data_IF_287155477979
#
_entry.id   IF_287155477979
#
_cell.length_a   1.000
_cell.length_b   1.000
_cell.length_c   1.000
_cell.angle_alpha   90.00
_cell.angle_beta   90.00
_cell.angle_gamma   90.00
#
_symmetry.space_group_name_H-M   'P 1'
#
loop_
_entity.id
_entity.type
_entity.pdbx_description
1 polymer ?
#
# COMPACT_ATOMS: atom_id res chain seq x y z
N UNK A 1 -2.27 -35.13 -49.01
CA UNK A 1 -1.21 -34.41 -47.57
C UNK A 1 -2.06 -33.30 -46.71
N UNK A 2 -2.53 -33.94 -45.50
CA UNK A 2 -3.27 -32.60 -45.06
C UNK A 2 -2.26 -32.01 -43.85
N UNK A 3 -2.15 -30.91 -44.56
CA UNK A 3 -1.39 -30.11 -42.91
C UNK A 3 -2.59 -29.57 -42.32
N UNK A 4 -2.25 -29.94 -41.27
CA UNK A 4 -2.96 -29.85 -39.91
C UNK A 4 -2.85 -28.17 -39.60
N UNK A 5 -3.30 -27.54 -39.60
CA UNK A 5 -3.25 -25.76 -39.17
C UNK A 5 -2.84 -25.84 -37.84
N UNK A 6 -3.57 -26.44 -36.95
CA UNK A 6 -3.56 -26.27 -35.33
C UNK A 6 -2.49 -26.64 -34.98
N UNK A 7 -1.46 -26.93 -35.19
CA UNK A 7 0.45 -27.00 -34.51
C UNK A 7 1.09 -25.98 -33.49
N UNK A 8 0.08 -24.67 -33.98
CA UNK A 8 0.96 -23.76 -33.52
C UNK A 8 1.01 -22.70 -32.60
N UNK A 9 -0.57 -22.69 -31.84
CA UNK A 9 -0.92 -21.64 -30.97
C UNK A 9 -0.89 -21.82 -30.14
N UNK A 10 -0.36 -22.71 -29.33
CA UNK A 10 0.49 -23.23 -27.83
C UNK A 10 1.94 -23.07 -28.15
N UNK A 11 2.65 -23.33 -28.72
CA UNK A 11 3.88 -22.92 -28.70
C UNK A 11 4.45 -21.28 -29.05
N UNK A 12 3.73 -20.49 -29.04
CA UNK A 12 3.88 -19.18 -28.52
C UNK A 12 3.70 -18.94 -26.85
N UNK A 13 4.82 -19.74 -26.38
CA UNK A 13 4.82 -19.02 -25.01
C UNK A 13 5.75 -17.70 -25.06
N UNK A 14 4.49 -16.69 -24.59
CA UNK A 14 4.80 -15.30 -24.77
C UNK A 14 6.28 -15.25 -23.86
N UNK A 15 7.21 -13.94 -24.25
CA UNK A 15 8.13 -13.98 -23.82
C UNK A 15 7.72 -13.38 -22.24
N UNK A 16 6.93 -13.51 -21.76
CA UNK A 16 6.26 -13.43 -20.47
C UNK A 16 6.28 -14.94 -19.64
N UNK A 17 5.82 -15.89 -20.43
CA UNK A 17 5.79 -17.42 -20.33
C UNK A 17 7.62 -17.88 -20.32
N UNK A 18 7.93 -17.44 -21.26
CA UNK A 18 9.95 -18.11 -20.80
C UNK A 18 10.25 -17.68 -19.59
N UNK A 19 10.21 -16.42 -19.15
CA UNK A 19 10.89 -15.39 -17.70
C UNK A 19 10.18 -16.57 -16.65
N UNK A 20 8.99 -17.02 -16.90
CA UNK A 20 8.33 -17.25 -15.57
C UNK A 20 8.71 -19.26 -15.23
N UNK A 21 9.33 -19.41 -16.53
CA UNK A 21 9.94 -20.74 -16.81
C UNK A 21 11.29 -20.78 -15.90
N UNK A 22 11.89 -19.76 -15.94
CA UNK A 22 12.88 -19.30 -15.99
C UNK A 22 13.59 -19.02 -14.50
N UNK A 23 12.57 -18.28 -13.94
CA UNK A 23 12.57 -17.33 -12.90
C UNK A 23 11.73 -18.13 -11.40
N UNK A 24 12.23 -18.58 -10.35
CA UNK A 24 10.71 -18.66 -9.54
C UNK A 24 10.58 -17.95 -8.91
N UNK A 25 11.13 -16.71 -9.01
CA UNK A 25 10.06 -15.67 -8.46
C UNK A 25 9.35 -15.23 -9.13
N UNK A 26 9.23 -15.51 -10.47
CA UNK A 26 8.54 -14.91 -11.74
C UNK A 26 6.87 -14.92 -11.74
N UNK A 27 6.57 -16.12 -11.11
CA UNK A 27 5.22 -16.13 -10.54
C UNK A 27 4.60 -15.38 -9.52
N UNK A 28 5.33 -15.03 -8.38
CA UNK A 28 5.30 -14.13 -7.37
C UNK A 28 4.90 -12.38 -7.73
N UNK A 29 6.35 -12.47 -8.99
CA UNK A 29 6.36 -10.87 -9.28
C UNK A 29 4.61 -10.34 -9.95
N UNK A 30 4.16 -11.73 -10.93
CA UNK A 30 2.85 -11.57 -11.39
C UNK A 30 1.50 -11.52 -10.64
N UNK A 31 1.12 -12.12 -10.11
CA UNK A 31 0.49 -12.25 -8.54
C UNK A 31 0.79 -10.90 -8.07
N UNK A 32 1.64 -10.40 -7.81
CA UNK A 32 2.08 -9.12 -6.71
C UNK A 32 1.30 -8.22 -8.01
N UNK A 33 1.95 -8.13 -9.11
CA UNK A 33 1.58 -6.89 -10.02
C UNK A 33 -0.01 -6.87 -10.23
N UNK A 34 -0.31 -8.05 -10.63
CA UNK A 34 -1.68 -8.06 -10.95
C UNK A 34 -2.96 -7.46 -9.13
N UNK A 35 -2.10 -7.91 -7.98
CA UNK A 35 -2.86 -7.10 -7.01
C UNK A 35 -2.68 -5.66 -7.20
N UNK A 36 -1.88 -5.03 -7.23
CA UNK A 36 -1.75 -3.85 -7.92
C UNK A 36 -2.62 -2.99 -9.56
N UNK A 37 -2.95 -3.95 -9.94
CA UNK A 37 -3.39 -3.79 -11.41
C UNK A 37 -5.03 -3.15 -11.25
N UNK A 38 -5.59 -2.80 -9.69
CA UNK A 38 -6.98 -2.47 -9.54
C UNK A 38 -7.04 -0.72 -9.50
N UNK A 39 -7.85 -0.38 -9.42
CA UNK A 39 -8.06 1.30 -9.07
C UNK A 39 -7.34 1.90 -7.56
N UNK A 40 -6.17 1.77 -7.18
CA UNK A 40 -5.80 2.45 -6.36
C UNK A 40 -5.49 3.65 -6.10
N UNK A 41 -5.56 4.62 -4.81
CA UNK A 41 -5.25 6.20 -4.76
C UNK A 41 -4.60 6.41 -5.74
N UNK A 42 -4.82 7.97 -6.28
CA UNK A 42 -3.81 8.64 -7.32
C UNK A 42 -2.36 8.80 -6.16
N UNK A 43 -2.58 9.27 -5.18
CA UNK A 43 -1.15 9.74 -4.18
C UNK A 43 -0.34 8.30 -4.21
N UNK A 44 -1.19 6.81 -4.45
CA UNK A 44 0.10 5.78 -4.59
C UNK A 44 0.80 5.69 -5.60
N UNK A 45 1.11 6.59 -6.83
CA UNK A 45 1.37 6.45 -7.98
C UNK A 45 2.96 6.02 -7.65
N UNK A 46 3.68 6.76 -6.84
CA UNK A 46 5.40 6.73 -6.54
C UNK A 46 5.44 5.43 -6.06
N UNK A 47 4.71 5.10 -5.21
CA UNK A 47 4.83 3.28 -4.92
C UNK A 47 4.71 2.57 -5.84
N UNK A 48 3.22 2.34 -6.72
CA UNK A 48 3.25 2.14 -7.92
C UNK A 48 4.43 1.42 -9.08
N UNK A 49 5.20 2.54 -9.07
CA UNK A 49 6.42 3.14 -9.83
C UNK A 49 7.43 2.41 -9.47
N UNK A 50 7.59 2.59 -7.93
CA UNK A 50 8.76 1.84 -7.39
C UNK A 50 8.79 0.09 -7.48
N UNK A 51 7.78 0.05 -7.16
CA UNK A 51 7.02 -1.67 -7.23
C UNK A 51 7.41 -2.48 -8.71
N UNK A 52 7.19 -1.27 -9.93
CA UNK A 52 7.76 -1.57 -11.50
C UNK A 52 8.65 -1.88 -11.72
N UNK A 53 9.53 -1.31 -10.85
CA UNK A 53 11.07 -1.18 -10.57
C UNK A 53 11.78 -2.49 -10.11
N UNK A 54 11.03 -2.94 -9.59
CA UNK A 54 11.24 -4.01 -8.29
C UNK A 54 12.20 -3.64 -7.15
N UNK A 55 11.80 -2.13 -6.83
CA UNK A 55 12.45 -1.38 -5.77
C UNK A 55 11.06 -1.51 -4.76
N UNK A 56 10.85 -2.34 -4.32
CA UNK A 56 10.02 -3.17 -3.02
C UNK A 56 10.33 -2.41 -1.80
N UNK A 57 11.10 -2.30 -1.24
CA UNK A 57 11.35 -1.75 -0.31
C UNK A 57 11.28 0.07 -0.06
N UNK A 58 11.50 0.64 -1.03
CA UNK A 58 11.34 2.04 -1.66
C UNK A 58 9.82 2.62 -1.83
N UNK A 59 8.89 1.76 -2.34
CA UNK A 59 7.45 0.72 -2.76
C UNK A 59 6.64 1.19 -1.51
N UNK A 60 7.50 0.16 -0.56
CA UNK A 60 6.17 0.24 0.62
C UNK A 60 6.26 1.60 1.31
N UNK A 61 7.83 2.01 1.85
CA UNK A 61 7.97 3.31 2.59
C UNK A 61 7.70 4.49 1.56
N UNK A 62 6.97 4.52 0.01
CA UNK A 62 6.67 5.65 -0.67
C UNK A 62 4.74 5.35 -0.31
N UNK A 63 4.10 4.38 -0.25
CA UNK A 63 2.86 4.24 0.13
C UNK A 63 2.80 4.50 1.47
N UNK A 64 3.42 4.37 2.51
CA UNK A 64 3.17 4.53 4.31
C UNK A 64 3.56 6.02 4.07
N UNK A 65 4.17 6.71 3.42
CA UNK A 65 4.35 8.59 3.14
C UNK A 65 3.00 8.79 2.58
N UNK A 66 2.74 8.35 1.84
CA UNK A 66 1.54 8.89 1.14
C UNK A 66 0.45 8.96 1.74
N UNK A 67 0.44 7.72 3.07
CA UNK A 67 -0.89 7.58 3.62
C UNK A 67 -0.65 9.15 4.74
N UNK A 68 0.77 9.23 5.28
CA UNK A 68 1.68 9.89 6.54
C UNK A 68 0.99 10.97 5.91
N UNK A 69 1.12 11.93 4.66
CA UNK A 69 0.93 13.08 4.20
C UNK A 69 -0.73 12.99 4.11
N UNK A 70 -1.42 12.54 4.21
CA UNK A 70 -3.03 12.50 3.40
C UNK A 70 -3.70 12.33 4.89
N UNK A 71 -3.00 12.05 5.72
CA UNK A 71 -3.61 12.18 7.19
C UNK A 71 -3.11 13.49 7.69
N UNK A 72 -2.46 14.00 7.41
CA UNK A 72 -1.61 15.20 8.40
C UNK A 72 -2.13 16.39 7.25
N UNK A 73 -2.82 16.30 5.83
CA UNK A 73 -3.65 17.39 5.04
C UNK A 73 -4.57 17.36 5.82
N UNK A 74 -5.58 16.28 5.75
CA UNK A 74 -7.08 16.19 6.04
C UNK A 74 -7.39 16.69 7.29
N UNK A 75 -6.14 16.35 8.57
CA UNK A 75 -6.44 16.49 10.10
C UNK A 75 -5.97 17.97 9.95
N UNK A 76 -5.10 18.28 9.08
CA UNK A 76 -4.88 20.28 9.58
C UNK A 76 -3.64 20.34 10.48
N UNK A 77 -2.68 18.97 10.66
CA UNK A 77 -1.71 19.09 11.62
C UNK A 77 -0.47 19.40 10.57
N UNK A 78 0.78 20.34 11.96
CA UNK A 78 1.70 20.39 11.32
C UNK A 78 2.43 19.53 10.62
N UNK A 79 3.78 20.21 10.06
CA UNK A 79 4.57 19.49 9.19
C UNK A 79 5.67 18.89 10.16
N UNK A 80 5.70 19.17 11.08
CA UNK A 80 6.71 18.64 12.35
C UNK A 80 6.16 17.49 12.90
N UNK A 81 4.80 17.39 12.82
CA UNK A 81 4.35 16.12 13.20
C UNK A 81 3.88 14.71 12.49
N UNK A 82 5.22 13.75 12.70
CA UNK A 82 4.87 13.04 11.90
C UNK A 82 5.18 11.28 12.78
N UNK A 83 4.93 10.39 11.62
CA UNK A 83 4.90 8.64 11.79
C UNK A 83 3.86 8.84 13.09
N UNK A 84 4.40 8.17 14.29
CA UNK A 84 3.31 6.92 15.09
C UNK A 84 2.57 8.52 15.32
N UNK A 85 3.13 9.21 16.16
CA UNK A 85 2.87 10.56 17.06
C UNK A 85 1.87 11.08 16.17
N UNK A 86 2.28 10.93 15.24
CA UNK A 86 1.06 11.82 13.81
C UNK A 86 -0.20 11.00 13.52
N UNK A 87 -0.08 9.77 13.90
CA UNK A 87 -1.15 9.24 13.96
C UNK A 87 -2.18 8.80 14.73
N UNK A 88 -1.64 9.03 16.01
CA UNK A 88 -2.40 9.21 17.61
C UNK A 88 -2.74 10.59 17.38
N UNK A 89 -2.37 11.61 17.36
CA UNK A 89 -3.01 12.62 17.30
C UNK A 89 -4.27 13.03 16.52
N UNK A 90 -3.60 12.77 14.98
CA UNK A 90 -5.30 12.63 14.33
C UNK A 90 -6.20 11.69 14.42
N UNK A 91 -6.26 10.56 14.73
CA UNK A 91 -7.24 9.79 15.30
C UNK A 91 -7.48 9.55 16.76
N UNK A 92 -7.00 10.00 17.69
CA UNK A 92 -7.21 10.29 18.93
C UNK A 92 -8.76 10.12 19.13
N UNK A 93 -9.56 9.05 20.01
CA UNK A 93 -11.03 9.00 20.08
C UNK A 93 -11.17 9.95 21.44
N UNK A 94 -10.42 11.01 21.72
CA UNK A 94 -10.48 12.18 22.65
C UNK A 94 -10.62 13.23 21.91
N UNK A 95 -9.74 13.76 20.95
CA UNK A 95 -9.80 15.22 20.60
C UNK A 95 -9.22 14.62 19.13
N UNK A 96 -8.98 13.62 18.40
CA UNK A 96 -8.34 13.54 17.09
C UNK A 96 -9.85 13.88 15.82
N UNK A 97 -9.08 14.82 15.18
CA UNK A 97 -9.46 15.49 14.09
C UNK A 97 -10.94 13.99 12.68
N UNK A 98 -9.98 13.15 12.95
CA UNK A 98 -10.33 12.03 11.74
C UNK A 98 -11.50 10.78 12.47
N UNK A 99 -11.04 10.93 13.80
CA UNK A 99 -11.82 10.24 15.09
C UNK A 99 -13.22 9.99 14.45
N UNK A 100 -13.97 8.94 14.46
CA UNK A 100 -15.31 8.79 14.11
C UNK A 100 -16.31 9.15 15.12
N UNK A 101 -17.00 9.75 14.80
CA UNK A 101 -17.95 10.48 16.60
C UNK A 101 -18.74 9.47 16.28
N UNK A 102 -19.56 8.59 15.64
CA UNK A 102 -20.22 7.85 15.58
C UNK A 102 -19.83 6.73 15.77
N UNK A 103 -18.69 6.19 16.27
CA UNK A 103 -18.35 4.81 16.14
C UNK A 103 -17.82 4.54 18.21
N UNK A 104 -17.79 3.94 18.53
CA UNK A 104 -17.86 3.54 19.96
C UNK A 104 -16.37 3.65 20.37
N UNK A 105 -16.16 3.69 21.31
CA UNK A 105 -14.40 4.37 22.05
C UNK A 105 -13.63 3.15 21.29
N UNK A 106 -13.95 1.97 21.65
CA UNK A 106 -13.05 0.50 21.68
C UNK A 106 -12.98 0.83 19.97
N UNK A 107 -13.72 1.11 19.32
CA UNK A 107 -13.21 1.05 17.46
C UNK A 107 -12.50 2.30 17.26
N UNK A 108 -12.86 3.73 17.91
CA UNK A 108 -12.12 4.75 17.93
C UNK A 108 -10.46 4.42 18.46
N UNK A 109 -10.42 3.48 19.59
CA UNK A 109 -9.42 3.33 19.57
C UNK A 109 -8.18 2.37 18.41
N UNK A 110 -9.17 1.44 18.03
CA UNK A 110 -8.66 0.02 17.59
C UNK A 110 -8.36 1.07 15.87
N UNK A 111 -8.73 2.07 15.45
CA UNK A 111 -8.74 2.96 14.33
C UNK A 111 -7.74 3.68 14.61
N UNK A 112 -6.85 4.17 15.63
CA UNK A 112 -5.74 5.16 15.87
C UNK A 112 -4.92 3.91 15.71
N UNK A 113 -4.61 2.65 16.63
CA UNK A 113 -4.07 1.24 16.39
C UNK A 113 -3.55 1.45 15.31
N UNK A 114 -4.56 1.23 14.54
CA UNK A 114 -4.20 0.75 13.03
C UNK A 114 -3.37 1.18 12.37
N UNK A 115 -3.60 2.72 12.59
CA UNK A 115 -2.74 3.66 11.28
C UNK A 115 -1.29 3.86 12.18
N UNK A 116 -1.16 3.82 14.09
CA UNK A 116 0.19 4.25 14.00
C UNK A 116 0.47 2.54 14.28
N UNK A 117 0.17 1.78 14.13
CA UNK A 117 0.99 0.06 13.95
C UNK A 117 1.25 -0.08 12.61
N UNK A 118 0.43 0.32 11.65
CA UNK A 118 1.09 0.07 10.39
C UNK A 118 2.12 1.66 9.80
N UNK A 119 2.09 2.73 9.89
CA UNK A 119 2.90 3.49 9.54
C UNK A 119 4.71 2.83 11.05
N UNK A 120 4.39 2.37 12.25
CA UNK A 120 5.42 2.02 12.98
C UNK A 120 6.16 1.00 12.31
N UNK A 121 5.24 0.10 11.72
CA UNK A 121 5.94 -1.42 11.32
C UNK A 121 6.50 -1.42 10.07
N UNK A 122 5.80 -0.46 9.16
CA UNK A 122 5.91 -0.24 7.53
C UNK A 122 6.85 1.10 7.02
N UNK A 123 6.99 1.90 7.42
CA UNK A 123 7.39 3.48 7.06
C UNK A 123 8.90 3.41 7.81
N UNK A 124 9.06 3.28 9.15
CA UNK A 124 10.51 2.80 9.75
C UNK A 124 11.28 1.82 9.94
N UNK A 125 11.09 1.00 9.28
CA UNK A 125 11.89 -0.56 9.82
C UNK A 125 13.16 -0.16 9.30
N UNK A 126 13.36 0.77 8.01
CA UNK A 126 14.75 0.72 7.52
C UNK A 126 15.76 1.20 8.00
N UNK A 127 14.96 2.41 9.24
CA UNK A 127 15.84 3.41 9.37
C UNK A 127 16.56 3.20 10.54
N UNK A 128 16.48 1.88 11.09
CA UNK A 128 17.21 1.21 12.53
C UNK A 128 18.46 -0.35 12.08
N UNK A 129 17.94 -0.83 11.22
CA UNK A 129 18.03 -2.32 10.77
C UNK A 129 18.29 -2.19 9.53
N UNK A 130 19.38 -3.42 8.50
CA UNK A 130 19.23 -3.69 7.24
C UNK A 130 18.21 -4.83 7.46
N UNK A 131 17.11 -4.59 6.70
CA UNK A 131 15.68 -5.27 6.51
C UNK A 131 15.76 -5.42 4.78
N UNK A 132 16.45 -6.92 4.22
CA UNK A 132 15.85 -7.24 3.12
C UNK A 132 14.43 -7.08 3.04
N UNK A 133 13.64 -5.88 1.95
CA UNK A 133 12.40 -6.36 2.08
C UNK A 133 12.38 -6.63 0.43
N UNK A 134 12.06 -8.02 -0.18
CA UNK A 134 12.42 -8.37 -1.67
C UNK A 134 11.52 -8.99 -1.65
N UNK A 135 11.01 -8.83 -1.24
CA UNK A 135 9.40 -9.77 -1.77
C UNK A 135 8.21 -9.37 -2.48
N UNK A 136 8.37 -9.34 -3.71
CA UNK A 136 7.07 -8.90 -4.24
C UNK A 136 5.61 -8.85 -3.66
N UNK A 137 5.23 -10.31 -3.09
CA UNK A 137 3.93 -10.20 -2.46
C UNK A 137 3.62 -9.28 -1.57
N UNK A 138 4.55 -9.15 -0.44
CA UNK A 138 4.70 -8.51 0.66
C UNK A 138 4.56 -6.96 0.77
N UNK A 139 5.54 -6.77 -0.26
CA UNK A 139 5.17 -5.20 -1.07
C UNK A 139 3.73 -4.83 -1.64
N UNK A 140 3.32 -5.72 -2.49
CA UNK A 140 1.94 -5.04 -2.84
C UNK A 140 0.73 -5.63 -1.94
N UNK A 141 1.09 -6.34 -0.64
CA UNK A 141 -0.03 -6.23 0.29
C UNK A 141 0.36 -5.02 1.06
N UNK A 142 1.43 -4.56 1.15
CA UNK A 142 2.06 -3.04 2.17
C UNK A 142 1.14 -1.90 1.30
N UNK A 143 1.43 -1.53 -0.15
CA UNK A 143 0.47 -1.34 -0.83
C UNK A 143 -1.11 -0.77 -1.16
N UNK A 144 -1.74 -2.65 -0.40
CA UNK A 144 -3.12 -2.55 -0.22
C UNK A 144 -3.17 -2.11 0.92
N UNK A 145 -2.98 -2.22 1.84
CA UNK A 145 -2.84 -1.67 3.17
C UNK A 145 -3.16 -0.59 2.86
N UNK A 146 -2.25 0.58 2.84
CA UNK A 146 -1.70 1.67 2.59
C UNK A 146 -2.81 2.21 1.69
N UNK A 147 -3.58 1.48 0.64
CA UNK A 147 -5.03 1.90 -0.08
C UNK A 147 -6.08 1.99 1.06
N UNK A 148 -6.72 0.84 1.32
CA UNK A 148 -7.22 0.85 2.49
C UNK A 148 -7.49 1.90 3.49
N UNK A 149 -6.01 2.67 4.04
CA UNK A 149 -6.01 3.22 4.90
C UNK A 149 -6.02 4.65 4.69
N UNK A 150 -5.83 4.92 3.21
CA UNK A 150 -6.70 6.04 2.40
C UNK A 150 -7.93 6.05 2.32
N UNK A 151 -8.30 5.35 2.01
CA UNK A 151 -10.11 5.40 1.81
C UNK A 151 -10.48 5.57 3.31
N UNK A 152 -9.99 5.07 4.47
CA UNK A 152 -10.28 5.73 5.99
C UNK A 152 -10.38 7.21 5.65
N UNK A 153 -9.42 7.49 5.28
CA UNK A 153 -8.83 9.20 5.77
C UNK A 153 -9.83 9.88 4.91
N UNK A 154 -10.56 9.30 3.46
CA UNK A 154 -11.01 9.92 2.50
C UNK A 154 -12.64 10.09 3.05
N UNK A 155 -13.12 8.71 3.91
CA UNK A 155 -14.37 8.88 4.86
C UNK A 155 -14.38 9.61 6.02
N UNK A 156 -13.21 9.90 6.59
CA UNK A 156 -13.55 11.01 7.81
C UNK A 156 -13.20 12.50 7.18
N UNK A 157 -13.12 12.61 5.85
CA UNK A 157 -12.54 13.91 5.20
C UNK A 157 -13.86 14.22 4.91
N UNK A 158 -14.90 13.76 4.13
CA UNK A 158 -15.98 13.38 3.92
C UNK A 158 -17.00 13.76 4.97
N UNK A 159 -16.76 13.40 6.03
CA UNK A 159 -17.52 13.31 7.10
C UNK A 159 -17.65 14.76 8.24
N UNK A 160 -16.24 15.41 7.94
CA UNK A 160 -16.00 16.64 8.43
C UNK A 160 -17.02 18.13 7.27
N UNK A 161 -17.21 17.26 6.11
CA UNK A 161 -17.35 18.30 5.03
C UNK A 161 -19.30 18.20 4.99
N UNK A 162 -19.95 17.48 5.67
CA UNK A 162 -21.11 17.63 6.25
C UNK A 162 -21.76 18.14 7.02
#
# INVERSE_FOLDING_TARGET
SSQNPQGSNWQRRTALGDEVSNDPSAVSKVWAAERLAGDLDDSLASARSNFALGDYETASFAAMKAVEVEVRRVAGLPNELVGVALMRKAFSPKDGVLSDPGAEGGEQQATADLFAGAIGAFKNPASHRAVKFDDPTEAAEVIQLADLLLRIVQRAEERSND
#
